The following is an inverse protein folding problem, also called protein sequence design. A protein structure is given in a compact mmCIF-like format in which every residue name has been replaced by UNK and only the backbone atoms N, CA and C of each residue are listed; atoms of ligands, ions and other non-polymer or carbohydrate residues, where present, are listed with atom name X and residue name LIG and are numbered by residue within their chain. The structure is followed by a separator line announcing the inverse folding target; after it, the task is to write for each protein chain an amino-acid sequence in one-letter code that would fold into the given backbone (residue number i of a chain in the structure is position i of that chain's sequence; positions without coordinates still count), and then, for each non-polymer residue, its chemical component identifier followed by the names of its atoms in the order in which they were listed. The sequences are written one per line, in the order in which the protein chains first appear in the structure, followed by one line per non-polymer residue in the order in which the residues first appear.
data_IF_835596040751
#
_entry.id   IF_835596040751
#
_cell.length_a   1.000
_cell.length_b   1.000
_cell.length_c   1.000
_cell.angle_alpha   90.00
_cell.angle_beta   90.00
_cell.angle_gamma   90.00
#
_symmetry.space_group_name_H-M   'P 1'
#
loop_
_entity.id
_entity.type
_entity.pdbx_description
1 polymer ?
#
# COMPACT_ATOMS: atom_id res chain seq x y z
N UNK A 1 -5.00 15.30 -6.65
CA UNK A 1 -4.10 14.70 -6.45
C UNK A 1 -2.82 14.57 -7.90
N UNK A 2 -1.33 14.39 -7.68
CA UNK A 2 -0.91 14.34 -8.97
C UNK A 2 -1.47 12.40 -9.67
N UNK A 3 -1.56 12.82 -10.86
CA UNK A 3 -1.90 11.25 -11.56
C UNK A 3 -0.65 10.29 -11.32
N UNK A 4 0.47 10.44 -10.71
CA UNK A 4 1.05 9.42 -10.24
C UNK A 4 1.19 9.45 -8.68
N UNK A 5 0.54 10.18 -7.81
CA UNK A 5 0.20 9.42 -6.81
C UNK A 5 -1.02 8.85 -7.10
N UNK A 6 -1.92 8.81 -7.19
CA UNK A 6 -3.23 7.95 -8.12
C UNK A 6 -3.28 6.85 -8.39
N UNK A 7 -2.01 7.10 -9.38
CA UNK A 7 -1.83 5.08 -9.78
C UNK A 7 -1.12 4.48 -8.90
N UNK A 8 -0.02 5.37 -7.87
CA UNK A 8 0.66 4.04 -6.89
C UNK A 8 -0.54 3.94 -5.78
N UNK A 9 -1.69 4.43 -5.92
CA UNK A 9 -2.62 4.15 -4.62
C UNK A 9 -3.45 3.10 -4.81
N UNK A 10 -3.78 2.99 -6.74
CA UNK A 10 -4.30 2.24 -7.54
C UNK A 10 -3.36 0.78 -7.41
N UNK A 11 -2.38 0.43 -7.63
CA UNK A 11 -1.79 -0.44 -7.33
C UNK A 11 -1.75 -0.67 -6.17
N UNK A 12 -1.76 -0.43 -5.01
CA UNK A 12 -2.05 -0.98 -3.65
C UNK A 12 -3.34 -1.49 -3.53
N UNK A 13 -4.47 -0.86 -4.09
CA UNK A 13 -5.94 -1.06 -3.91
C UNK A 13 -6.06 -2.43 -4.67
N UNK A 14 -5.25 -2.45 -6.12
CA UNK A 14 -5.60 -3.48 -6.58
C UNK A 14 -4.93 -5.07 -5.76
N UNK A 15 -3.95 -4.66 -5.40
CA UNK A 15 -3.06 -6.02 -4.92
C UNK A 15 -3.70 -6.52 -3.46
N UNK A 16 -4.36 -5.38 -2.53
CA UNK A 16 -5.65 -5.63 -1.46
C UNK A 16 -6.58 -6.36 -1.65
N UNK A 17 -7.00 -5.96 -3.13
CA UNK A 17 -8.00 -6.93 -3.28
C UNK A 17 -7.94 -8.20 -3.80
N UNK A 18 -6.87 -8.81 -5.07
CA UNK A 18 -6.31 -9.51 -5.25
C UNK A 18 -5.85 -10.74 -4.02
N UNK A 19 -5.93 -10.31 -2.92
CA UNK A 19 -5.41 -10.93 -1.56
C UNK A 19 -4.03 -11.72 -1.75
N UNK A 20 -3.18 -10.70 -2.26
CA UNK A 20 -1.97 -11.26 -2.81
C UNK A 20 -0.74 -10.58 -1.29
N UNK A 21 0.15 -10.56 -1.89
CA UNK A 21 1.66 -10.26 -0.77
C UNK A 21 1.48 -8.96 -0.64
N UNK A 22 1.74 -8.26 -0.02
CA UNK A 22 1.69 -6.71 0.59
C UNK A 22 2.48 -5.99 -0.58
N UNK A 23 1.98 -5.09 -0.99
CA UNK A 23 2.70 -4.06 -2.26
C UNK A 23 4.05 -3.56 -1.80
N UNK A 24 5.11 -4.32 -2.37
CA UNK A 24 6.59 -3.81 -2.25
C UNK A 24 7.16 -2.47 -2.77
N UNK A 25 7.65 -1.51 -2.56
CA UNK A 25 8.02 -0.85 -3.38
C UNK A 25 9.46 0.14 -2.28
N UNK A 26 10.12 0.66 -2.65
CA UNK A 26 11.05 1.20 -2.58
C UNK A 26 11.30 3.05 -2.69
N UNK A 27 10.19 2.86 -3.55
CA UNK A 27 9.55 4.58 -4.47
C UNK A 27 9.70 5.48 -3.31
N UNK A 28 10.57 6.45 -3.74
CA UNK A 28 10.27 8.04 -2.53
C UNK A 28 8.85 8.13 -2.70
N UNK A 29 8.07 7.94 -3.59
CA UNK A 29 7.00 8.26 -3.24
C UNK A 29 5.34 7.48 -2.59
N UNK A 30 5.75 6.70 -2.28
CA UNK A 30 5.33 5.79 -0.82
C UNK A 30 5.63 6.37 0.52
N UNK A 31 6.80 6.30 0.20
CA UNK A 31 7.24 7.34 1.48
C UNK A 31 6.45 8.72 2.12
N UNK A 32 6.28 9.34 0.83
CA UNK A 32 5.60 11.09 0.56
C UNK A 32 4.40 10.47 1.10
N UNK A 33 3.83 9.24 0.62
CA UNK A 33 1.86 8.86 0.54
C UNK A 33 1.79 8.83 2.14
N UNK A 34 2.78 7.95 2.62
CA UNK A 34 2.89 7.53 3.98
C UNK A 34 2.99 8.78 5.34
N UNK A 35 4.18 9.55 4.84
CA UNK A 35 3.97 11.14 5.25
C UNK A 35 2.67 12.07 4.92
N UNK A 36 1.75 11.24 4.37
CA UNK A 36 0.24 11.87 3.90
C UNK A 36 -0.63 11.28 5.12
N UNK A 37 -0.41 10.46 5.70
CA UNK A 37 -1.54 9.05 5.88
C UNK A 37 -2.22 8.82 5.43
N UNK A 38 -2.00 8.41 3.29
CA UNK A 38 -2.68 7.35 2.65
C UNK A 38 -1.97 6.46 2.35
N UNK A 39 -1.26 6.09 2.84
CA UNK A 39 -0.58 4.63 2.53
C UNK A 39 0.10 4.49 4.24
N UNK A 40 0.29 3.60 4.54
CA UNK A 40 0.82 2.45 6.01
C UNK A 40 1.85 1.32 5.88
N UNK A 41 2.77 1.11 6.46
CA UNK A 41 3.47 -0.11 6.26
C UNK A 41 2.51 -1.50 6.63
N UNK A 42 2.43 -2.27 5.63
CA UNK A 42 2.04 -3.52 6.33
C UNK A 42 2.76 -4.79 6.34
N UNK A 43 3.19 -5.11 7.73
CA UNK A 43 4.02 -6.38 7.73
C UNK A 43 3.12 -7.61 7.80
N UNK A 44 3.73 -8.73 7.16
CA UNK A 44 3.24 -10.08 7.10
C UNK A 44 3.82 -10.84 7.20
N UNK A 45 3.67 -11.79 8.05
CA UNK A 45 4.92 -13.27 8.65
C UNK A 45 4.47 -14.35 7.92
N UNK A 46 4.99 -15.03 7.18
CA UNK A 46 4.29 -16.37 6.61
C UNK A 46 5.42 -17.47 7.50
N UNK A 47 4.43 -18.13 7.32
CA UNK A 47 5.15 -19.68 7.51
C UNK A 47 5.16 -20.14 9.69
N UNK A 48 5.59 -21.34 9.73
CA UNK A 48 5.94 -21.52 11.00
C UNK A 48 7.21 -22.06 11.37
N UNK A 49 8.43 -23.13 10.80
CA UNK A 49 9.57 -23.62 11.00
C UNK A 49 10.57 -22.17 10.91
N UNK A 50 10.68 -21.43 9.74
CA UNK A 50 11.13 -20.37 9.46
C UNK A 50 10.55 -19.11 8.51
N UNK A 51 9.75 -18.13 9.90
CA UNK A 51 8.96 -17.08 8.93
C UNK A 51 9.96 -16.40 8.18
N UNK A 52 8.83 -15.49 7.20
CA UNK A 52 9.24 -15.13 6.41
C UNK A 52 8.31 -13.98 6.53
N UNK A 53 9.05 -12.67 7.09
CA UNK A 53 8.25 -11.03 7.23
C UNK A 53 8.31 -10.46 5.76
N UNK A 54 7.32 -10.41 5.32
CA UNK A 54 6.80 -9.58 4.40
C UNK A 54 6.53 -8.00 4.53
N UNK A 55 7.41 -7.02 4.25
CA UNK A 55 6.97 -5.53 4.15
C UNK A 55 6.50 -5.02 3.09
N UNK A 56 5.84 -4.40 2.98
CA UNK A 56 5.09 -3.00 2.21
C UNK A 56 3.85 -2.53 2.43
N UNK A 57 3.79 -1.71 1.53
CA UNK A 57 2.50 -0.64 1.94
C UNK A 57 1.34 -1.19 1.74
N UNK A 58 -0.04 -0.31 2.77
CA UNK A 58 -1.05 -0.76 2.60
C UNK A 58 -1.46 0.76 2.56
N UNK A 59 -3.20 0.70 2.04
CA UNK A 59 -3.67 1.99 2.35
C UNK A 59 -4.68 2.26 3.83
N UNK A 60 -4.59 3.30 4.06
CA UNK A 60 -4.97 3.35 5.17
C UNK A 60 -6.52 3.98 5.16
N UNK A 61 -6.80 3.92 5.67
CA UNK A 61 -9.03 4.28 6.02
C UNK A 61 -9.21 5.73 4.64
N UNK A 62 -7.60 7.08 4.97
CA UNK A 62 -7.92 8.08 4.64
C UNK A 62 -7.73 8.00 2.92
N UNK A 63 -6.98 7.03 2.96
CA UNK A 63 -6.35 6.79 1.60
C UNK A 63 -7.00 5.63 0.81
N UNK A 64 -8.04 5.39 1.54
CA UNK A 64 -9.06 4.47 0.46
C UNK A 64 -10.23 5.41 0.15
N UNK A 65 -10.93 6.60 1.33
CA UNK A 65 -11.71 7.63 0.69
C UNK A 65 -11.11 8.50 -0.41
N UNK A 66 -9.51 8.47 -0.21
CA UNK A 66 -9.04 9.73 -1.68
C UNK A 66 -9.50 9.03 -2.62
N UNK A 67 -8.84 7.61 -2.79
CA UNK A 67 -8.98 6.95 -3.68
C UNK A 67 -9.89 6.88 -4.34
N UNK A 68 -11.44 6.36 -3.84
CA UNK A 68 -12.68 6.34 -3.96
C UNK A 68 -13.39 7.70 -4.24
N UNK A 69 -12.93 9.08 -4.27
CA UNK A 69 -14.04 10.26 -4.01
C UNK A 69 -13.18 10.57 -5.56
N UNK A 70 -11.85 9.92 -5.89
CA UNK A 70 -11.71 10.45 -7.45
C UNK A 70 -11.69 8.90 -8.52
N UNK A 71 -12.61 7.89 -7.91
CA UNK A 71 -12.70 7.04 -8.88
C UNK A 71 -14.46 6.95 -9.47
#
# INVERSE_FOLDING_TARGET
MLKKQFRALEKIFEREIAGTLPFQSKAKIYIDLAGAGLVEKDTRIFGGRFPITVVGWALTQKGRLLYCQEC
#
